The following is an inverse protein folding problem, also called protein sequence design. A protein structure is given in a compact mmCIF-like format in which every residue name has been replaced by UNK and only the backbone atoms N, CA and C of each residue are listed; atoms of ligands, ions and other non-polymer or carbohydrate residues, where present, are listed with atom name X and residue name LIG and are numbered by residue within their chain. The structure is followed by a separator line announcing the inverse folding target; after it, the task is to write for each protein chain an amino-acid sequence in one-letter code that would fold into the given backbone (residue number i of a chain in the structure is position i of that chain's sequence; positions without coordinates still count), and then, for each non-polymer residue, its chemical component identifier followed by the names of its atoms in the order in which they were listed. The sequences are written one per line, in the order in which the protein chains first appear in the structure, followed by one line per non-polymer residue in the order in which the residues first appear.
data_IF_683345208628
#
_entry.id   IF_683345208628
#
_cell.length_a   1.000
_cell.length_b   1.000
_cell.length_c   1.000
_cell.angle_alpha   90.00
_cell.angle_beta   90.00
_cell.angle_gamma   90.00
#
_symmetry.space_group_name_H-M   'P 1'
#
loop_
_entity.id
_entity.type
_entity.pdbx_description
1 polymer ?
#
# COMPACT_ATOMS: atom_id res chain seq x y z
N UNK A 1 -6.86 -19.65 -18.41
CA UNK A 1 -5.80 -18.94 -17.97
C UNK A 1 -5.69 -17.92 -19.21
N UNK A 2 -4.88 -17.29 -19.04
CA UNK A 2 -4.23 -15.85 -20.17
C UNK A 2 -2.85 -15.92 -19.83
N UNK A 3 -1.81 -15.96 -21.04
CA UNK A 3 -0.26 -15.70 -21.30
C UNK A 3 -0.17 -14.34 -21.55
N UNK A 4 0.63 -13.50 -20.80
CA UNK A 4 0.89 -11.93 -21.66
C UNK A 4 2.37 -11.71 -22.12
N UNK A 5 2.65 -10.72 -22.61
CA UNK A 5 4.22 -10.79 -22.44
C UNK A 5 4.89 -10.09 -21.56
N UNK A 6 5.80 -10.42 -20.89
CA UNK A 6 5.76 -9.93 -19.65
C UNK A 6 6.52 -8.10 -20.08
N UNK A 7 7.28 -7.71 -21.04
CA UNK A 7 7.11 -6.32 -21.18
C UNK A 7 5.94 -5.58 -20.43
N UNK A 8 4.76 -6.41 -21.59
CA UNK A 8 3.32 -5.51 -21.25
C UNK A 8 2.56 -5.83 -19.52
N UNK A 9 3.37 -7.05 -18.89
CA UNK A 9 2.86 -6.87 -17.21
C UNK A 9 3.81 -5.59 -16.69
N UNK A 10 5.41 -4.85 -17.08
CA UNK A 10 6.03 -4.50 -16.28
C UNK A 10 5.70 -3.45 -15.66
N UNK A 11 4.57 -2.64 -17.05
CA UNK A 11 4.49 -1.31 -16.13
C UNK A 11 3.09 -1.21 -14.70
N UNK A 12 2.45 -2.19 -15.00
CA UNK A 12 1.19 -2.69 -13.79
C UNK A 12 2.34 -2.65 -12.50
N UNK A 13 3.25 -4.03 -12.89
CA UNK A 13 3.61 -4.47 -11.57
C UNK A 13 4.67 -3.64 -10.69
N UNK A 14 5.27 -2.49 -11.76
CA UNK A 14 5.84 -1.35 -10.84
C UNK A 14 4.89 -0.30 -10.10
N UNK A 15 3.86 0.10 -10.83
CA UNK A 15 2.52 0.66 -10.48
C UNK A 15 2.17 0.24 -9.10
N UNK A 16 1.82 -1.20 -8.98
CA UNK A 16 1.57 -1.92 -7.93
C UNK A 16 2.38 -1.65 -6.55
N UNK A 17 3.58 -2.17 -6.72
CA UNK A 17 4.70 -2.23 -6.45
C UNK A 17 5.18 -0.73 -5.57
N UNK A 18 4.97 0.34 -6.67
CA UNK A 18 4.79 1.59 -5.76
C UNK A 18 3.85 1.78 -4.57
N UNK A 19 2.29 1.54 -5.22
CA UNK A 19 1.38 1.72 -4.20
C UNK A 19 1.12 1.19 -3.06
N UNK A 20 2.19 -0.83 -2.86
CA UNK A 20 1.90 -1.45 -1.90
C UNK A 20 2.82 -0.77 -0.63
N UNK A 21 4.25 -0.20 -1.10
CA UNK A 21 5.33 0.23 -0.72
C UNK A 21 4.57 1.58 0.02
N UNK A 22 3.85 2.42 -0.50
CA UNK A 22 3.18 4.06 -0.02
C UNK A 22 1.99 3.14 1.13
N UNK A 23 1.34 2.15 0.97
CA UNK A 23 0.45 1.64 1.77
C UNK A 23 1.34 0.93 3.03
N UNK A 24 2.19 0.57 2.95
CA UNK A 24 2.87 -0.66 4.11
C UNK A 24 3.87 0.84 4.55
N UNK A 25 4.16 2.00 4.13
CA UNK A 25 4.70 2.76 5.21
C UNK A 25 3.42 3.85 5.82
N UNK A 26 2.60 3.90 4.98
CA UNK A 26 1.31 4.47 6.15
C UNK A 26 1.02 3.86 6.98
N UNK A 27 0.70 2.46 6.99
CA UNK A 27 0.64 1.18 8.01
C UNK A 27 1.48 1.30 9.22
N UNK A 28 2.75 1.35 8.25
CA UNK A 28 4.30 1.06 9.81
C UNK A 28 4.15 2.07 10.14
N UNK A 29 3.31 3.66 9.92
CA UNK A 29 3.45 4.65 11.15
C UNK A 29 4.69 5.42 11.19
N UNK A 30 4.71 5.90 12.55
CA UNK A 30 5.78 6.95 12.66
C UNK A 30 6.00 6.79 14.23
N UNK A 31 7.05 7.29 14.84
CA UNK A 31 7.70 6.91 16.08
C UNK A 31 6.16 7.77 17.00
N UNK A 32 5.66 7.30 18.12
CA UNK A 32 4.75 7.78 18.62
C UNK A 32 5.46 9.14 19.33
N UNK A 33 4.45 10.03 19.77
CA UNK A 33 4.40 11.39 20.61
C UNK A 33 4.59 10.69 21.87
N UNK A 34 6.25 11.22 22.51
CA UNK A 34 6.16 10.03 23.71
C UNK A 34 5.70 11.06 24.79
N UNK A 35 4.75 12.20 24.72
CA UNK A 35 3.96 13.02 26.09
C UNK A 35 2.56 12.39 25.82
N UNK A 36 2.46 11.06 25.40
CA UNK A 36 1.03 10.24 25.24
C UNK A 36 1.42 9.57 25.94
N UNK A 37 2.27 8.61 26.45
CA UNK A 37 3.02 7.79 26.97
C UNK A 37 2.32 7.08 28.40
N UNK A 38 1.78 8.10 29.08
CA UNK A 38 1.21 8.07 30.66
C UNK A 38 -0.32 8.02 29.95
N UNK A 39 -0.59 8.30 28.68
CA UNK A 39 -2.55 7.61 28.54
C UNK A 39 -2.66 6.12 28.22
N UNK A 40 -1.56 6.00 27.74
CA UNK A 40 -1.22 4.35 27.61
C UNK A 40 -0.61 3.77 28.61
N UNK A 41 -0.73 4.21 29.86
CA UNK A 41 0.30 3.58 30.84
C UNK A 41 1.82 2.56 31.05
N UNK A 42 2.41 3.12 29.88
CA UNK A 42 3.46 2.93 29.83
C UNK A 42 4.70 3.64 29.94
N UNK A 43 5.68 3.93 30.31
CA UNK A 43 7.23 4.54 30.18
C UNK A 43 7.40 5.03 28.92
N UNK A 44 8.17 5.66 29.06
CA UNK A 44 8.49 6.71 27.91
C UNK A 44 9.64 6.09 26.98
N UNK A 45 10.19 4.50 27.25
CA UNK A 45 11.04 4.05 26.46
C UNK A 45 10.33 2.68 25.90
N UNK A 46 8.95 2.06 26.94
CA UNK A 46 8.79 1.60 26.61
C UNK A 46 7.65 2.13 25.10
N UNK A 47 7.05 3.14 25.45
CA UNK A 47 6.14 3.38 24.76
C UNK A 47 6.62 4.03 23.40
N UNK A 48 8.01 4.51 23.65
CA UNK A 48 8.94 4.24 21.62
C UNK A 48 8.90 3.20 20.95
N UNK A 49 8.99 2.34 21.73
CA UNK A 49 9.76 0.59 21.37
C UNK A 49 8.22 0.11 20.66
N UNK A 50 7.27 0.02 21.37
CA UNK A 50 6.19 -0.97 21.59
C UNK A 50 4.82 -0.29 20.56
N UNK A 51 4.93 1.06 20.51
CA UNK A 51 3.85 1.95 19.82
C UNK A 51 4.22 2.46 18.31
N UNK A 52 3.63 3.05 18.07
CA UNK A 52 3.36 3.69 16.61
C UNK A 52 2.07 4.51 16.52
N UNK A 53 2.83 5.76 15.65
CA UNK A 53 1.14 6.89 15.54
C UNK A 53 1.40 6.31 14.01
N UNK A 54 -0.47 6.16 13.95
CA UNK A 54 -0.69 5.78 12.36
C UNK A 54 -1.91 6.71 12.04
N UNK A 55 -1.53 7.67 11.78
CA UNK A 55 -2.56 8.53 10.22
C UNK A 55 -3.55 7.86 9.59
N UNK A 56 -4.69 7.55 10.13
CA UNK A 56 -5.74 6.56 9.42
C UNK A 56 -6.34 6.96 8.06
N UNK A 57 -6.45 8.77 7.89
CA UNK A 57 -7.42 9.27 6.51
C UNK A 57 -5.85 9.01 5.15
N UNK A 58 -4.42 8.92 6.00
CA UNK A 58 -3.52 8.85 5.10
C UNK A 58 -3.33 7.21 4.50
N UNK A 59 -3.92 6.09 5.90
CA UNK A 59 -4.14 4.79 5.32
C UNK A 59 -4.92 4.33 4.40
N UNK A 60 -6.01 5.11 4.69
CA UNK A 60 -7.53 5.46 3.98
C UNK A 60 -6.94 5.55 2.24
N UNK A 61 -6.40 6.77 2.38
CA UNK A 61 -6.60 7.25 0.73
C UNK A 61 -5.35 6.15 0.24
N UNK A 62 -4.06 5.79 1.14
CA UNK A 62 -3.09 4.85 0.25
C UNK A 62 -3.92 3.35 -0.34
N UNK A 63 -4.77 2.92 0.75
CA UNK A 63 -5.52 1.77 0.61
C UNK A 63 -6.57 1.95 -0.93
N UNK A 64 -7.27 3.06 -0.65
CA UNK A 64 -8.13 3.71 -2.01
C UNK A 64 -7.18 3.37 -3.21
N UNK A 65 -6.26 3.75 -3.25
CA UNK A 65 -4.91 4.30 -4.72
C UNK A 65 -4.63 2.68 -4.82
N UNK A 66 -3.84 1.74 -3.84
CA UNK A 66 -3.74 0.80 -4.28
C UNK A 66 -5.01 -0.42 -4.70
N UNK A 67 -6.33 -0.08 -4.12
CA UNK A 67 -7.29 -0.64 -4.54
C UNK A 67 -7.66 -0.39 -6.27
N UNK A 68 -7.59 0.86 -6.89
CA UNK A 68 -8.01 0.92 -7.88
C UNK A 68 -7.02 0.66 -9.13
N UNK A 69 -5.43 0.36 -8.45
CA UNK A 69 -4.17 0.08 -9.57
C UNK A 69 -4.67 -1.30 -9.43
N UNK A 70 -4.81 -2.29 -8.70
CA UNK A 70 -5.37 -3.60 -8.46
C UNK A 70 -6.33 -3.88 -9.42
N UNK A 71 -7.74 -3.02 -9.21
CA UNK A 71 -8.88 -3.04 -10.13
C UNK A 71 -8.40 -3.11 -11.44
N UNK A 72 -7.48 -1.95 -12.11
CA UNK A 72 -6.87 -2.05 -13.33
C UNK A 72 -6.55 -3.42 -13.96
N UNK A 73 -5.68 -3.79 -13.23
CA UNK A 73 -6.00 -5.52 -13.66
C UNK A 73 -6.16 -6.20 -14.36
N UNK A 74 -7.85 -5.66 -13.49
CA UNK A 74 -8.93 -6.20 -15.01
C UNK A 74 -9.66 -6.23 -16.04
N UNK A 75 -8.23 -4.80 -16.79
CA UNK A 75 -8.84 -4.42 -18.18
C UNK A 75 -7.38 -5.17 -18.66
N UNK A 76 -6.60 -6.14 -17.96
CA UNK A 76 -6.04 -6.66 -18.58
C UNK A 76 -6.63 -8.12 -19.54
N UNK A 77 -7.81 -8.68 -19.09
CA UNK A 77 -9.20 -10.02 -19.26
C UNK A 77 -9.34 -8.71 -20.94
N UNK A 78 -9.47 -7.90 -21.22
CA UNK A 78 -10.05 -7.01 -21.77
C UNK A 78 -9.24 -6.95 -23.29
N UNK A 79 -7.88 -6.86 -22.81
CA UNK A 79 -6.86 -6.82 -23.77
C UNK A 79 -6.93 -7.98 -24.60
N UNK A 80 -7.26 -9.02 -24.20
CA UNK A 80 -7.36 -10.28 -24.64
C UNK A 80 -7.70 -10.61 -26.36
N UNK A 81 -8.42 -9.36 -26.79
CA UNK A 81 -9.33 -9.81 -27.67
C UNK A 81 -8.97 -8.60 -29.50
N UNK A 82 -7.22 -8.19 -28.74
CA UNK A 82 -6.97 -7.57 -30.53
C UNK A 82 -6.28 -9.04 -30.99
N UNK A 83 -6.37 -9.49 -31.54
CA UNK A 83 -5.08 -10.68 -32.26
C UNK A 83 -4.20 -9.72 -33.46
N UNK A 84 -2.69 -10.02 -32.30
CA UNK A 84 -1.58 -9.57 -33.16
C UNK A 84 -1.58 -10.32 -35.29
N UNK A 85 -2.16 -8.89 -35.34
CA UNK A 85 -2.08 -8.53 -36.99
C UNK A 85 -0.49 -8.87 -37.66
#
# INVERSE_FOLDING_TARGET
MAVYRKAHLAPYLQELEADYWSLRRAIEGTAPNENLAEQYHANPDQFRDEYREVDFDRVLRALAHFKVTADMLKQLKRHKAMPVG
#
